data_IF_220969193108
#
_entry.id   IF_220969193108
#
_cell.length_a   1.000
_cell.length_b   1.000
_cell.length_c   1.000
_cell.angle_alpha   90.00
_cell.angle_beta   90.00
_cell.angle_gamma   90.00
#
_symmetry.space_group_name_H-M   'P 1'
#
loop_
_entity.id
_entity.type
_entity.pdbx_description
1 polymer ?
#
# COMPACT_ATOMS: atom_id res chain seq x y z
N UNK A 1 -9.37 56.93 -69.29
CA UNK A 1 -10.33 57.97 -70.20
C UNK A 1 -11.35 58.34 -69.49
N UNK A 2 -11.97 59.91 -68.26
CA UNK A 2 -13.42 60.09 -68.27
C UNK A 2 -14.34 59.10 -67.44
N UNK A 3 -14.69 59.14 -66.50
CA UNK A 3 -15.43 60.38 -65.37
C UNK A 3 -17.10 59.89 -65.49
N UNK A 4 -17.93 59.95 -64.54
CA UNK A 4 -18.80 59.66 -64.13
C UNK A 4 -20.20 60.05 -64.43
N UNK A 5 -21.31 59.43 -64.24
CA UNK A 5 -22.71 60.46 -63.95
C UNK A 5 -23.44 59.44 -63.16
N UNK A 6 -23.71 59.84 -61.46
CA UNK A 6 -25.24 60.36 -60.51
C UNK A 6 -25.90 59.76 -61.83
N UNK A 7 -26.67 58.93 -60.47
CA UNK A 7 -27.24 59.90 -59.54
C UNK A 7 -27.90 58.81 -58.32
N UNK A 8 -27.49 59.94 -56.75
CA UNK A 8 -27.97 59.36 -55.52
C UNK A 8 -28.96 60.33 -54.86
N UNK A 9 -30.29 59.79 -55.19
CA UNK A 9 -31.55 60.29 -53.95
C UNK A 9 -31.96 59.12 -53.11
N UNK A 10 -31.31 59.75 -51.46
CA UNK A 10 -32.40 59.59 -50.68
C UNK A 10 -32.54 58.19 -49.74
N UNK A 11 -31.75 58.55 -48.95
CA UNK A 11 -31.91 57.52 -47.12
C UNK A 11 -33.57 57.90 -47.07
N UNK A 12 -34.00 56.08 -46.07
CA UNK A 12 -34.11 56.34 -44.62
C UNK A 12 -35.52 55.09 -45.11
N UNK A 13 -35.05 53.84 -44.33
CA UNK A 13 -36.15 53.25 -43.38
C UNK A 13 -37.33 52.00 -43.97
N UNK A 14 -37.40 50.98 -44.18
CA UNK A 14 -37.53 50.19 -43.32
C UNK A 14 -37.01 48.50 -42.95
N UNK A 15 -36.99 47.79 -42.30
CA UNK A 15 -36.00 46.21 -42.41
C UNK A 15 -36.90 45.26 -42.89
N UNK A 16 -36.36 44.28 -43.81
CA UNK A 16 -37.20 43.29 -44.08
C UNK A 16 -36.49 41.89 -42.89
N UNK A 17 -37.34 40.64 -42.23
CA UNK A 17 -36.64 39.69 -40.96
C UNK A 17 -35.97 38.95 -42.11
N UNK A 18 -35.16 38.05 -41.47
CA UNK A 18 -34.31 37.06 -41.66
C UNK A 18 -35.44 36.10 -41.69
N UNK A 19 -34.71 34.86 -42.62
CA UNK A 19 -35.09 33.34 -42.96
C UNK A 19 -35.03 32.41 -41.74
N UNK A 20 -35.36 31.77 -41.16
CA UNK A 20 -35.38 30.93 -40.37
C UNK A 20 -34.59 29.60 -40.43
N UNK A 21 -33.41 29.24 -40.09
CA UNK A 21 -32.93 27.81 -40.41
C UNK A 21 -33.16 26.99 -39.25
N UNK A 22 -33.44 25.14 -39.45
CA UNK A 22 -34.06 24.56 -38.70
C UNK A 22 -33.54 24.33 -37.51
N UNK A 23 -34.27 25.14 -36.08
CA UNK A 23 -33.69 23.94 -34.96
C UNK A 23 -33.90 22.49 -35.14
N UNK A 24 -32.98 21.68 -34.93
CA UNK A 24 -32.90 20.30 -34.72
C UNK A 24 -31.90 19.81 -33.40
N UNK A 25 -31.20 20.88 -33.48
CA UNK A 25 -29.85 20.30 -32.14
C UNK A 25 -29.75 20.81 -30.84
N UNK A 26 -30.28 21.58 -30.82
CA UNK A 26 -30.84 21.81 -28.82
C UNK A 26 -31.68 20.81 -27.97
N UNK A 27 -32.62 20.02 -28.56
CA UNK A 27 -33.06 18.78 -27.51
C UNK A 27 -32.18 17.76 -27.31
N UNK A 28 -31.28 17.52 -27.57
CA UNK A 28 -30.38 16.14 -27.28
C UNK A 28 -29.52 16.75 -26.12
N UNK A 29 -28.96 17.34 -25.82
CA UNK A 29 -28.21 18.53 -24.66
C UNK A 29 -28.56 18.36 -23.64
N UNK A 30 -29.81 18.94 -23.46
CA UNK A 30 -30.82 18.97 -21.95
C UNK A 30 -31.64 17.86 -22.11
N UNK A 31 -31.51 17.30 -22.77
CA UNK A 31 -31.24 15.32 -22.08
C UNK A 31 -30.16 14.89 -21.62
N UNK A 32 -29.27 14.57 -22.39
CA UNK A 32 -28.13 14.37 -21.75
C UNK A 32 -27.85 15.13 -20.15
N UNK A 33 -27.90 16.34 -20.38
CA UNK A 33 -27.76 17.07 -19.01
C UNK A 33 -28.82 16.92 -17.40
N UNK A 34 -29.79 16.28 -18.04
CA UNK A 34 -31.06 16.02 -16.71
C UNK A 34 -30.37 14.44 -16.48
N UNK A 35 -30.00 13.56 -17.45
CA UNK A 35 -29.84 12.11 -17.21
C UNK A 35 -28.61 12.30 -16.26
N UNK A 36 -27.25 13.06 -16.95
CA UNK A 36 -25.88 13.10 -15.92
C UNK A 36 -26.40 13.65 -14.45
N UNK A 37 -27.34 14.20 -14.21
CA UNK A 37 -27.91 14.98 -12.79
C UNK A 37 -28.41 14.19 -12.14
N UNK A 38 -29.82 13.08 -13.06
CA UNK A 38 -30.02 11.82 -12.18
C UNK A 38 -29.13 10.66 -11.73
N UNK A 39 -28.40 10.41 -12.97
CA UNK A 39 -26.75 9.15 -12.41
C UNK A 39 -26.02 9.72 -11.37
N UNK A 40 -25.72 11.32 -11.41
CA UNK A 40 -24.95 11.87 -10.52
C UNK A 40 -25.67 11.39 -8.80
N UNK A 41 -26.58 11.58 -9.04
CA UNK A 41 -27.64 11.67 -7.55
C UNK A 41 -27.40 10.30 -7.41
N UNK A 42 -27.73 9.50 -8.02
CA UNK A 42 -27.75 7.91 -7.82
C UNK A 42 -26.83 7.63 -7.43
N UNK A 43 -25.50 7.70 -8.16
CA UNK A 43 -24.33 7.15 -7.53
C UNK A 43 -23.95 7.80 -6.41
N UNK A 44 -24.35 9.12 -5.93
CA UNK A 44 -23.89 9.78 -4.61
C UNK A 44 -24.78 9.12 -3.39
N UNK A 45 -26.17 8.64 -3.54
CA UNK A 45 -26.40 7.54 -2.79
C UNK A 45 -26.27 6.63 -2.56
N UNK A 46 -25.11 5.60 -3.04
CA UNK A 46 -24.41 4.82 -3.22
C UNK A 46 -22.84 4.55 -2.86
N UNK A 47 -22.75 6.14 -2.30
CA UNK A 47 -21.64 6.09 -1.28
C UNK A 47 -20.57 7.23 -2.43
N UNK A 48 -20.42 7.29 -3.57
CA UNK A 48 -19.19 7.75 -4.71
C UNK A 48 -18.95 9.74 -3.76
N UNK A 49 -17.38 9.98 -3.90
CA UNK A 49 -17.44 11.01 -3.79
C UNK A 49 -17.61 12.03 -4.82
N UNK A 50 -17.98 12.83 -4.47
CA UNK A 50 -18.47 14.15 -5.40
C UNK A 50 -17.41 14.51 -6.21
N UNK A 51 -16.11 14.76 -5.85
CA UNK A 51 -15.16 15.20 -6.79
C UNK A 51 -14.53 14.36 -7.82
N UNK A 52 -14.56 12.98 -7.68
CA UNK A 52 -14.66 12.31 -8.53
C UNK A 52 -15.64 11.57 -9.34
N UNK A 53 -16.81 12.32 -9.16
CA UNK A 53 -18.13 12.03 -10.20
C UNK A 53 -17.94 12.35 -11.39
N UNK A 54 -17.21 13.96 -11.30
CA UNK A 54 -17.58 14.26 -12.94
C UNK A 54 -16.49 13.71 -13.70
N UNK A 55 -15.45 13.90 -13.49
CA UNK A 55 -14.22 12.92 -14.14
C UNK A 55 -14.34 11.51 -14.27
N UNK A 56 -15.75 10.81 -13.60
CA UNK A 56 -16.14 9.49 -14.16
C UNK A 56 -17.11 9.18 -14.95
N UNK A 57 -18.02 10.14 -15.01
CA UNK A 57 -18.88 10.36 -15.97
C UNK A 57 -18.08 10.43 -17.25
N UNK A 58 -17.40 11.81 -17.48
CA UNK A 58 -16.23 12.27 -18.69
C UNK A 58 -15.74 11.12 -19.27
N UNK A 59 -15.48 10.16 -18.48
CA UNK A 59 -14.20 8.92 -18.80
C UNK A 59 -15.53 7.85 -19.25
N UNK A 60 -16.58 7.70 -18.90
CA UNK A 60 -17.38 6.70 -18.58
C UNK A 60 -18.39 6.71 -19.84
N UNK A 61 -18.78 7.19 -21.02
CA UNK A 61 -20.01 7.50 -21.88
C UNK A 61 -20.58 6.76 -21.99
N UNK A 62 -20.62 5.51 -21.93
CA UNK A 62 -21.33 4.02 -22.29
C UNK A 62 -22.60 3.84 -21.22
N UNK A 63 -21.92 5.08 -19.63
CA UNK A 63 -22.93 5.52 -18.73
C UNK A 63 -24.08 5.64 -19.36
N UNK A 64 -23.82 7.22 -19.85
CA UNK A 64 -24.67 8.23 -20.40
C UNK A 64 -25.64 7.83 -21.20
N UNK A 65 -25.31 6.53 -22.06
CA UNK A 65 -26.06 5.67 -22.92
C UNK A 65 -27.09 4.91 -22.46
N UNK A 66 -26.37 4.52 -21.39
CA UNK A 66 -27.22 3.35 -20.31
C UNK A 66 -28.41 3.85 -20.26
N UNK A 67 -29.78 2.89 -19.86
CA UNK A 67 -30.61 3.28 -19.15
C UNK A 67 -30.70 3.56 -17.51
N UNK A 68 -31.40 4.81 -16.99
CA UNK A 68 -31.03 4.75 -16.27
C UNK A 68 -32.07 3.79 -14.97
N UNK A 69 -32.58 3.23 -15.81
CA UNK A 69 -33.79 2.19 -14.69
C UNK A 69 -32.31 1.21 -14.78
N UNK A 70 -32.20 0.55 -15.30
CA UNK A 70 -30.83 -0.37 -15.82
C UNK A 70 -29.79 -0.56 -14.56
N UNK A 71 -29.44 0.75 -14.75
CA UNK A 71 -28.10 1.67 -13.96
C UNK A 71 -29.06 1.10 -12.23
N UNK A 72 -29.67 1.77 -12.02
CA UNK A 72 -30.55 1.32 -10.54
C UNK A 72 -30.53 0.32 -10.10
N UNK A 73 -31.30 -0.65 -11.08
CA UNK A 73 -31.07 -2.33 -10.98
C UNK A 73 -30.25 -2.93 -10.33
N UNK A 74 -28.98 -2.77 -11.61
CA UNK A 74 -27.67 -3.08 -11.33
C UNK A 74 -26.82 -3.10 -10.24
N UNK A 75 -26.51 -1.30 -9.46
CA UNK A 75 -26.39 -0.93 -8.43
C UNK A 75 -27.56 -1.85 -7.28
N UNK A 76 -28.67 -2.27 -7.42
CA UNK A 76 -29.23 -2.93 -6.55
C UNK A 76 -28.82 -4.62 -6.31
N UNK A 77 -28.76 -4.60 -7.05
CA UNK A 77 -27.75 -6.18 -7.56
C UNK A 77 -27.28 -6.15 -6.75
N UNK A 78 -26.03 -5.99 -7.15
CA UNK A 78 -24.63 -5.86 -6.58
C UNK A 78 -24.81 -5.75 -5.11
N UNK A 79 -25.90 -4.86 -4.69
CA UNK A 79 -25.80 -4.96 -2.89
C UNK A 79 -26.96 -5.41 -2.18
N UNK A 80 -27.94 -6.17 -3.30
CA UNK A 80 -29.09 -7.36 -2.57
C UNK A 80 -28.75 -8.43 -2.99
N UNK A 81 -28.51 -8.83 -3.86
CA UNK A 81 -27.99 -10.05 -4.57
C UNK A 81 -26.92 -10.67 -4.32
N UNK A 82 -25.75 -9.75 -4.87
CA UNK A 82 -25.14 -10.35 -4.37
C UNK A 82 -24.13 -9.99 -2.99
N UNK A 83 -25.17 -9.02 -2.25
CA UNK A 83 -24.39 -8.85 -0.53
C UNK A 83 -23.06 -7.82 -0.68
N UNK A 84 -22.61 -7.30 -1.72
CA UNK A 84 -21.35 -6.47 -1.47
C UNK A 84 -21.05 -5.46 -1.24
N UNK A 85 -20.22 -5.34 0.20
CA UNK A 85 -20.45 -4.00 1.03
C UNK A 85 -20.23 -2.65 0.22
N UNK A 86 -20.81 -1.87 0.53
CA UNK A 86 -21.33 -0.73 -0.01
C UNK A 86 -20.06 0.33 -0.58
N UNK A 87 -18.52 0.14 0.37
CA UNK A 87 -17.72 0.42 -0.30
C UNK A 87 -16.81 -0.28 -1.34
N UNK A 88 -17.22 -1.34 -1.44
CA UNK A 88 -16.62 -2.72 -2.17
C UNK A 88 -17.27 -2.12 -3.52
N UNK A 89 -18.10 -2.09 -3.65
CA UNK A 89 -18.96 -1.47 -4.57
C UNK A 89 -19.16 -0.52 -5.28
N UNK A 90 -18.55 0.26 -4.64
CA UNK A 90 -17.41 1.74 -5.35
C UNK A 90 -15.70 1.42 -5.88
N UNK A 91 -15.51 0.75 -5.28
CA UNK A 91 -14.22 0.31 -5.56
C UNK A 91 -14.16 -0.46 -6.86
N UNK A 92 -15.52 -1.64 -7.08
CA UNK A 92 -15.14 -2.32 -8.56
C UNK A 92 -15.91 -1.24 -9.47
N UNK A 93 -16.90 -0.25 -9.19
CA UNK A 93 -17.79 0.72 -10.37
C UNK A 93 -16.38 1.45 -10.72
N UNK A 94 -15.49 1.98 -10.11
CA UNK A 94 -14.20 2.73 -10.48
C UNK A 94 -13.15 2.04 -11.40
N UNK A 95 -12.90 0.81 -10.98
CA UNK A 95 -12.03 -0.12 -11.38
C UNK A 95 -12.30 -0.34 -12.55
N UNK A 96 -13.95 -0.93 -12.94
CA UNK A 96 -14.28 -2.11 -13.72
C UNK A 96 -15.52 -1.48 -13.99
N UNK A 97 -15.98 0.15 -14.51
CA UNK A 97 -17.56 0.54 -14.67
C UNK A 97 -18.06 -0.17 -15.45
N UNK A 98 -17.45 -1.06 -16.07
CA UNK A 98 -18.40 -2.16 -17.31
C UNK A 98 -19.62 -3.14 -16.71
N UNK A 99 -18.76 -3.12 -15.20
CA UNK A 99 -19.77 -4.26 -14.76
C UNK A 99 -20.99 -3.65 -14.55
N UNK A 100 -21.40 -2.87 -14.23
CA UNK A 100 -22.57 -1.76 -14.34
C UNK A 100 -23.80 -2.54 -15.42
N UNK A 101 -23.57 -3.14 -16.45
CA UNK A 101 -24.18 -3.47 -17.42
C UNK A 101 -25.13 -4.69 -17.01
N UNK A 102 -26.36 -4.27 -17.11
CA UNK A 102 -27.41 -5.19 -16.68
C UNK A 102 -27.59 -6.60 -17.14
N UNK A 103 -27.40 -7.13 -18.74
CA UNK A 103 -27.75 -8.40 -18.97
C UNK A 103 -26.44 -8.99 -18.68
N UNK A 104 -24.82 -8.22 -18.45
CA UNK A 104 -24.20 -8.92 -17.79
C UNK A 104 -24.52 -9.06 -16.32
N UNK A 105 -24.65 -8.54 -15.29
CA UNK A 105 -25.34 -8.76 -14.15
C UNK A 105 -26.02 -9.94 -13.86
N UNK A 106 -27.34 -9.80 -14.97
CA UNK A 106 -28.32 -10.74 -14.41
C UNK A 106 -27.94 -12.34 -15.11
N UNK A 107 -26.66 -12.35 -16.09
CA UNK A 107 -25.87 -13.93 -16.20
C UNK A 107 -25.61 -14.31 -15.32
N UNK A 108 -25.02 -13.23 -14.70
CA UNK A 108 -23.75 -13.46 -13.21
C UNK A 108 -24.72 -13.79 -12.06
N UNK A 109 -25.89 -13.45 -11.91
CA UNK A 109 -26.69 -13.86 -10.76
C UNK A 109 -27.43 -15.35 -11.03
N UNK A 110 -27.69 -15.46 -12.57
CA UNK A 110 -28.08 -16.99 -12.83
C UNK A 110 -26.46 -18.22 -12.36
N UNK A 111 -26.05 -17.58 -12.97
CA UNK A 111 -24.63 -18.39 -12.59
C UNK A 111 -23.99 -19.06 -11.31
N UNK A 112 -24.03 -17.74 -10.26
CA UNK A 112 -24.14 -17.88 -9.35
C UNK A 112 -25.32 -18.50 -8.48
N UNK A 113 -26.09 -18.34 -8.46
CA UNK A 113 -27.14 -19.20 -8.12
C UNK A 113 -27.16 -21.15 -8.30
N UNK A 114 -27.09 -21.07 -9.46
CA UNK A 114 -26.27 -22.79 -10.05
C UNK A 114 -25.60 -23.29 -8.58
N UNK A 115 -24.55 -22.31 -7.78
CA UNK A 115 -23.82 -23.00 -7.37
C UNK A 115 -23.84 -22.45 -5.46
N UNK A 116 -24.89 -21.81 -5.02
CA UNK A 116 -25.10 -21.30 -3.70
C UNK A 116 -24.68 -21.95 -2.74
N UNK A 117 -24.17 -23.17 -3.46
CA UNK A 117 -23.99 -24.36 -1.66
C UNK A 117 -22.58 -24.16 -1.33
N UNK A 118 -21.90 -23.35 -2.31
CA UNK A 118 -20.43 -22.96 -2.11
C UNK A 118 -19.97 -21.69 -1.32
N UNK A 119 -21.19 -21.36 -0.32
CA UNK A 119 -21.19 -19.93 0.46
C UNK A 119 -20.27 -19.24 -0.25
N UNK A 120 -20.56 -18.97 -2.07
CA UNK A 120 -18.97 -17.57 -2.03
C UNK A 120 -19.32 -16.76 -1.50
N UNK A 121 -18.46 -16.20 -0.75
CA UNK A 121 -18.07 -14.71 -0.22
C UNK A 121 -18.61 -13.67 -0.82
N UNK A 122 -19.19 -12.28 -0.68
CA UNK A 122 -19.09 -11.55 -1.65
C UNK A 122 -17.80 -10.34 -2.25
N UNK A 123 -17.17 -10.94 -1.24
CA UNK A 123 -15.90 -10.27 -1.86
C UNK A 123 -15.13 -11.29 -3.17
N UNK A 124 -14.97 -12.30 -3.06
CA UNK A 124 -14.81 -13.17 -3.95
C UNK A 124 -15.94 -12.78 -5.34
N UNK A 125 -17.01 -12.75 -5.05
CA UNK A 125 -17.91 -12.44 -6.40
C UNK A 125 -17.74 -10.71 -6.74
N UNK A 126 -17.33 -10.04 -6.06
CA UNK A 126 -16.38 -9.19 -7.17
C UNK A 126 -15.26 -9.31 -7.47
N UNK A 127 -14.34 -10.02 -6.96
CA UNK A 127 -13.08 -10.40 -7.68
C UNK A 127 -13.55 -11.11 -8.81
N UNK A 128 -14.52 -11.73 -8.99
CA UNK A 128 -14.88 -12.83 -10.45
C UNK A 128 -15.49 -11.41 -11.13
N UNK A 129 -16.54 -10.97 -10.63
CA UNK A 129 -17.16 -10.08 -11.90
C UNK A 129 -16.11 -8.98 -12.22
N UNK A 130 -15.21 -8.28 -11.80
CA UNK A 130 -14.28 -7.76 -12.27
C UNK A 130 -13.42 -8.51 -13.37
N UNK A 131 -12.77 -9.71 -13.37
CA UNK A 131 -11.79 -10.48 -13.94
C UNK A 131 -12.58 -10.20 -14.77
N UNK A 132 -14.01 -11.23 -14.92
CA UNK A 132 -15.00 -11.88 -16.03
C UNK A 132 -15.17 -10.88 -16.97
N UNK A 133 -15.75 -9.54 -16.67
CA UNK A 133 -15.61 -8.42 -17.39
C UNK A 133 -15.07 -7.71 -18.15
N UNK A 134 -13.28 -8.11 -17.63
CA UNK A 134 -11.93 -7.75 -17.98
C UNK A 134 -12.10 -8.45 -19.25
N UNK A 135 -11.98 -9.70 -18.98
CA UNK A 135 -11.38 -10.68 -19.84
C UNK A 135 -12.58 -11.15 -20.70
N UNK A 136 -13.87 -11.13 -20.66
CA UNK A 136 -15.48 -11.25 -21.30
C UNK A 136 -14.96 -13.16 -20.77
N UNK A 137 -15.42 -13.10 -19.90
CA UNK A 137 -15.76 -14.54 -19.42
C UNK A 137 -17.24 -14.83 -19.38
N UNK A 138 -17.25 -15.65 -19.46
CA UNK A 138 -18.70 -16.33 -18.85
C UNK A 138 -19.19 -17.00 -17.84
N UNK A 139 -20.20 -17.11 -17.34
CA UNK A 139 -20.59 -18.02 -16.07
C UNK A 139 -20.18 -18.98 -16.36
N UNK A 140 -20.79 -19.88 -17.39
CA UNK A 140 -20.63 -21.10 -17.79
C UNK A 140 -18.98 -21.97 -17.85
N UNK A 141 -18.09 -20.83 -18.08
CA UNK A 141 -16.73 -21.45 -18.00
C UNK A 141 -16.25 -21.31 -16.61
N UNK A 142 -16.41 -20.26 -15.93
CA UNK A 142 -16.61 -19.82 -13.95
C UNK A 142 -16.73 -21.32 -13.59
N UNK A 143 -17.99 -21.79 -13.96
CA UNK A 143 -18.71 -23.10 -13.30
C UNK A 143 -17.86 -24.24 -13.64
N UNK A 144 -17.48 -24.30 -14.98
CA UNK A 144 -16.58 -25.21 -15.59
C UNK A 144 -15.00 -25.46 -14.50
N UNK A 145 -14.69 -24.18 -14.41
CA UNK A 145 -13.52 -24.34 -13.69
C UNK A 145 -13.38 -24.75 -12.31
N UNK A 146 -14.47 -24.16 -12.11
CA UNK A 146 -14.79 -24.97 -10.34
C UNK A 146 -15.32 -26.13 -10.28
N UNK A 147 -15.46 -26.91 -11.26
CA UNK A 147 -15.51 -28.11 -10.93
C UNK A 147 -14.42 -28.82 -11.30
N UNK A 148 -13.67 -28.74 -12.40
CA UNK A 148 -11.89 -29.02 -12.62
C UNK A 148 -11.20 -29.04 -11.52
N UNK A 149 -11.26 -28.16 -10.46
CA UNK A 149 -10.54 -27.80 -9.57
C UNK A 149 -10.90 -28.88 -8.63
N UNK A 150 -11.98 -28.67 -8.33
CA UNK A 150 -12.72 -30.11 -7.20
C UNK A 150 -12.19 -31.21 -7.94
N UNK A 151 -12.56 -31.42 -9.03
CA UNK A 151 -11.57 -32.68 -10.04
C UNK A 151 -10.88 -33.03 -9.88
N UNK A 152 -9.54 -31.99 -9.80
CA UNK A 152 -8.47 -32.43 -9.97
C UNK A 152 -7.69 -32.51 -8.34
N UNK A 153 -8.90 -32.71 -7.14
CA UNK A 153 -9.08 -32.92 -5.79
C UNK A 153 -8.59 -31.15 -4.83
N UNK A 154 -8.54 -30.51 -5.34
CA UNK A 154 -8.58 -28.98 -4.54
C UNK A 154 -9.48 -29.39 -3.30
N UNK A 155 -9.12 -28.98 -2.32
CA UNK A 155 -9.97 -28.49 -1.14
C UNK A 155 -11.20 -27.48 -1.07
N UNK A 156 -12.36 -27.32 -0.56
CA UNK A 156 -13.40 -26.24 -0.94
C UNK A 156 -12.42 -24.67 -0.46
N UNK A 157 -11.72 -24.86 0.70
CA UNK A 157 -10.77 -23.75 1.20
C UNK A 157 -9.95 -23.25 -0.31
N UNK A 158 -9.10 -24.48 -1.06
CA UNK A 158 -8.21 -23.82 -1.58
C UNK A 158 -8.79 -23.19 -3.11
N UNK A 159 -9.75 -24.22 -3.27
CA UNK A 159 -10.47 -23.65 -4.49
C UNK A 159 -11.27 -22.22 -4.35
N UNK A 160 -12.14 -21.67 -3.32
CA UNK A 160 -11.79 -19.90 -3.00
C UNK A 160 -10.48 -19.49 -2.66
N UNK A 161 -9.93 -19.96 -2.16
CA UNK A 161 -8.58 -19.47 -2.28
C UNK A 161 -7.94 -18.86 -3.46
N UNK A 162 -7.75 -19.89 -4.06
CA UNK A 162 -7.59 -20.14 -5.30
C UNK A 162 -8.27 -18.88 -6.58
N UNK A 163 -9.39 -18.96 -6.10
CA UNK A 163 -10.68 -17.55 -6.81
C UNK A 163 -10.31 -16.60 -6.77
N UNK A 164 -10.12 -16.48 -5.27
CA UNK A 164 -10.08 -14.51 -4.90
C UNK A 164 -8.05 -14.20 -5.09
N UNK A 165 -7.67 -15.35 -4.95
CA UNK A 165 -6.12 -14.63 -4.97
C UNK A 165 -5.29 -14.48 -6.46
N UNK A 166 -5.57 -15.50 -6.98
CA UNK A 166 -5.81 -15.29 -8.81
C UNK A 166 -6.35 -16.19 -9.39
N UNK A 167 -7.58 -14.74 -9.73
CA UNK A 167 -9.04 -15.05 -11.07
C UNK A 167 -8.51 -15.41 -11.88
N UNK A 168 -7.50 -15.09 -12.83
CA UNK A 168 -6.61 -15.64 -13.43
C UNK A 168 -6.93 -17.08 -14.18
N UNK A 169 -7.05 -18.41 -13.04
CA UNK A 169 -7.37 -19.49 -12.38
C UNK A 169 -8.11 -19.71 -13.83
N UNK A 170 -9.34 -19.10 -14.09
CA UNK A 170 -10.51 -19.28 -15.02
C UNK A 170 -10.03 -19.09 -16.46
N UNK A 171 -9.06 -18.30 -16.45
CA UNK A 171 -8.37 -18.32 -18.65
C UNK A 171 -7.93 -19.67 -18.90
N UNK A 172 -6.94 -20.05 -17.37
CA UNK A 172 -6.19 -21.47 -17.65
C UNK A 172 -7.16 -22.64 -18.19
N UNK A 173 -6.25 -23.73 -18.72
CA UNK A 173 -6.91 -24.79 -19.12
C UNK A 173 -6.34 -25.98 -17.99
N UNK A 174 -7.19 -26.73 -17.78
CA UNK A 174 -7.50 -28.03 -16.94
C UNK A 174 -5.68 -28.50 -17.07
N UNK A 175 -5.42 -28.86 -18.41
CA UNK A 175 -3.82 -29.97 -18.54
C UNK A 175 -2.85 -28.62 -17.98
N UNK A 176 -2.43 -27.04 -18.19
CA UNK A 176 -1.92 -26.80 -17.31
C UNK A 176 -2.10 -26.60 -15.68
N UNK A 177 -3.22 -26.72 -15.39
CA UNK A 177 -3.41 -26.76 -13.85
C UNK A 177 -2.83 -28.43 -13.70
N UNK A 178 -2.98 -29.24 -13.98
CA UNK A 178 -2.60 -30.63 -13.61
C UNK A 178 -0.95 -30.36 -14.05
N UNK A 179 -0.77 -30.15 -14.65
CA UNK A 179 0.73 -29.91 -15.61
C UNK A 179 1.84 -29.26 -13.93
N UNK A 180 0.59 -28.43 -13.64
CA UNK A 180 2.12 -27.80 -11.96
C UNK A 180 1.64 -28.68 -10.98
N UNK A 181 0.41 -29.56 -10.86
CA UNK A 181 0.58 -30.21 -10.08
C UNK A 181 1.20 -31.07 -9.73
N UNK A 182 1.61 -32.01 -11.07
CA UNK A 182 2.25 -32.92 -11.64
C UNK A 182 3.99 -32.21 -11.34
N UNK A 183 4.18 -31.36 -11.26
CA UNK A 183 5.42 -30.74 -11.26
C UNK A 183 6.08 -30.48 -9.57
N UNK A 184 4.92 -30.20 -8.99
CA UNK A 184 4.81 -30.21 -7.26
C UNK A 184 5.42 -31.29 -7.05
N UNK A 185 4.13 -32.11 -7.25
CA UNK A 185 4.70 -33.88 -7.03
C UNK A 185 5.73 -34.25 -6.99
N UNK A 186 6.15 -34.14 -8.65
CA UNK A 186 7.84 -34.45 -9.06
C UNK A 186 9.09 -33.76 -8.24
N UNK A 187 8.72 -32.90 -7.70
CA UNK A 187 9.62 -32.17 -6.94
C UNK A 187 9.84 -32.84 -5.18
N UNK A 188 8.81 -33.81 -4.94
CA UNK A 188 8.63 -34.29 -3.59
C UNK A 188 8.04 -33.82 -2.75
N UNK A 189 6.75 -33.13 -3.62
CA UNK A 189 5.94 -32.48 -2.22
C UNK A 189 5.01 -33.43 -2.20
N UNK A 190 4.48 -33.84 -0.65
CA UNK A 190 2.95 -34.70 -1.06
C UNK A 190 1.90 -33.72 -1.57
N UNK A 191 0.56 -34.42 -1.82
CA UNK A 191 -0.24 -34.40 -2.75
C UNK A 191 -1.31 -33.49 -1.62
N UNK A 192 -1.21 -33.68 -0.68
CA UNK A 192 -1.67 -32.57 0.79
C UNK A 192 -0.83 -30.93 0.76
N UNK A 193 0.04 -31.11 0.82
CA UNK A 193 1.51 -29.99 0.66
C UNK A 193 1.29 -28.92 -0.41
N UNK A 194 0.82 -29.88 -1.67
CA UNK A 194 0.35 -29.19 -3.22
C UNK A 194 -1.06 -28.14 -2.23
N UNK A 195 -1.82 -28.73 -2.11
CA UNK A 195 -3.11 -28.05 -1.63
C UNK A 195 -2.99 -27.24 -0.81
N UNK A 196 -2.06 -26.65 -0.02
CA UNK A 196 -1.71 -25.69 0.87
C UNK A 196 -0.63 -24.90 0.16
N UNK A 197 -0.08 -25.31 -0.95
CA UNK A 197 0.84 -24.22 -1.73
C UNK A 197 0.12 -23.67 -2.78
N UNK A 198 -1.05 -24.19 -3.16
CA UNK A 198 -2.03 -23.60 -3.78
C UNK A 198 -3.37 -22.79 -3.16
N UNK A 199 -3.39 -22.78 -1.61
CA UNK A 199 -4.00 -22.23 -0.41
C UNK A 199 -3.70 -20.70 -0.33
N UNK A 200 -2.17 -21.10 0.00
CA UNK A 200 -1.57 -19.99 0.31
C UNK A 200 -0.99 -19.33 -0.45
N UNK A 201 -0.40 -19.37 -1.70
CA UNK A 201 0.04 -18.93 -2.80
C UNK A 201 -0.43 -18.81 -4.10
N UNK A 202 -1.52 -18.93 -4.75
CA UNK A 202 -2.40 -19.12 -5.71
C UNK A 202 -1.91 -18.55 -6.79
N UNK A 203 -0.80 -17.75 -6.56
CA UNK A 203 -0.17 -17.08 -8.05
C UNK A 203 1.03 -17.84 -8.67
N UNK A 204 1.44 -18.77 -7.81
CA UNK A 204 2.15 -19.69 -8.63
C UNK A 204 1.40 -20.45 -9.73
N UNK A 205 0.05 -20.58 -9.63
CA UNK A 205 -0.85 -21.35 -10.96
C UNK A 205 -0.26 -19.89 -12.04
N UNK A 206 0.06 -19.32 -12.05
CA UNK A 206 0.30 -18.31 -13.50
C UNK A 206 1.87 -18.83 -13.75
N UNK A 207 2.94 -19.19 -13.21
CA UNK A 207 3.90 -19.02 -13.13
C UNK A 207 4.29 -20.19 -14.11
N UNK A 208 5.01 -20.14 -15.18
CA UNK A 208 5.89 -21.41 -15.90
C UNK A 208 6.90 -22.30 -15.44
N UNK A 209 6.57 -23.12 -15.81
CA UNK A 209 7.16 -24.68 -15.04
C UNK A 209 8.89 -24.27 -15.44
N UNK A 210 9.50 -24.50 -17.33
CA UNK A 210 10.38 -24.47 -17.49
C UNK A 210 11.01 -23.00 -17.62
N UNK A 211 10.42 -21.85 -18.03
CA UNK A 211 11.04 -20.70 -18.38
C UNK A 211 11.43 -20.13 -16.80
N UNK A 212 10.74 -20.01 -15.78
CA UNK A 212 10.48 -19.70 -14.21
C UNK A 212 10.54 -20.67 -13.12
N UNK A 213 9.83 -21.62 -12.64
CA UNK A 213 9.98 -22.43 -11.64
C UNK A 213 11.41 -23.58 -11.74
N UNK A 214 11.56 -23.75 -12.79
CA UNK A 214 13.09 -24.87 -13.11
C UNK A 214 14.00 -24.17 -12.50
N UNK A 215 14.41 -22.96 -13.47
CA UNK A 215 15.75 -22.10 -13.50
C UNK A 215 15.40 -21.47 -12.21
N UNK A 216 14.30 -21.21 -10.97
CA UNK A 216 14.71 -21.03 -9.96
C UNK A 216 15.06 -22.03 -8.90
N UNK A 217 14.36 -23.29 -8.81
CA UNK A 217 15.17 -24.37 -8.15
C UNK A 217 16.35 -24.74 -8.30
N UNK A 218 16.74 -24.59 -10.02
CA UNK A 218 18.40 -24.68 -10.40
C UNK A 218 19.48 -24.34 -9.50
N UNK A 219 18.41 -22.70 -9.62
CA UNK A 219 19.82 -21.76 -8.99
C UNK A 219 19.70 -22.15 -7.15
N UNK A 220 18.82 -22.98 -6.68
CA UNK A 220 18.74 -22.97 -5.25
C UNK A 220 19.58 -24.30 -5.09
N UNK A 221 20.28 -25.90 -5.64
CA UNK A 221 20.60 -26.26 -6.07
C UNK A 221 22.34 -25.76 -5.88
N UNK A 222 22.48 -24.78 -7.00
CA UNK A 222 23.45 -23.94 -7.85
C UNK A 222 24.18 -23.50 -6.02
N UNK A 223 23.89 -22.66 -5.51
CA UNK A 223 23.64 -22.62 -4.19
C UNK A 223 24.34 -23.11 -2.80
N UNK A 224 24.10 -24.74 -3.35
CA UNK A 224 24.43 -25.75 -2.72
C UNK A 224 23.35 -26.04 -2.05
N UNK A 225 22.24 -25.50 -1.52
CA UNK A 225 21.19 -26.58 -1.29
C UNK A 225 20.55 -27.38 -1.38
N UNK A 226 20.39 -28.32 -0.78
CA UNK A 226 19.48 -30.10 -0.45
C UNK A 226 18.41 -29.92 -1.50
N UNK A 227 17.89 -30.67 -2.21
CA UNK A 227 16.30 -30.55 -2.81
C UNK A 227 15.42 -30.64 -1.81
N UNK A 228 15.70 -31.68 -0.33
CA UNK A 228 14.85 -31.95 0.83
C UNK A 228 14.64 -30.76 1.93
N UNK A 229 15.38 -30.08 1.84
CA UNK A 229 15.98 -28.31 2.68
C UNK A 229 14.84 -27.47 1.52
N UNK A 230 14.97 -27.36 0.15
CA UNK A 230 14.08 -27.19 -0.88
C UNK A 230 13.16 -27.06 -0.39
N UNK A 231 12.48 -28.13 -0.38
CA UNK A 231 11.09 -28.93 -0.48
C UNK A 231 10.60 -28.52 0.83
N UNK A 232 11.08 -28.43 1.67
CA UNK A 232 10.85 -27.87 3.50
C UNK A 232 10.37 -27.22 3.20
N UNK A 233 11.37 -25.80 2.43
CA UNK A 233 11.24 -24.15 2.70
C UNK A 233 9.80 -24.19 2.28
N UNK A 234 9.16 -24.85 0.88
CA UNK A 234 8.56 -24.41 -0.30
C UNK A 234 6.97 -24.51 0.27
N UNK A 235 6.78 -26.01 1.03
CA UNK A 235 5.92 -26.34 2.11
C UNK A 235 5.81 -25.67 3.46
N UNK A 236 6.74 -24.63 3.83
CA UNK A 236 6.60 -24.05 5.21
C UNK A 236 6.07 -22.32 4.28
N UNK A 237 6.49 -22.26 3.40
CA UNK A 237 6.18 -21.20 2.87
C UNK A 237 6.74 -20.77 1.35
N UNK A 238 4.76 -21.21 1.01
CA UNK A 238 5.60 -21.16 -0.52
C UNK A 238 5.46 -19.95 -1.75
N UNK A 239 5.90 -18.94 -0.99
CA UNK A 239 5.84 -17.63 -1.40
C UNK A 239 7.48 -17.61 -2.19
N UNK A 240 8.15 -18.41 -1.59
CA UNK A 240 9.70 -19.32 -2.49
C UNK A 240 9.31 -18.98 -3.61
N UNK A 241 8.51 -19.37 -4.18
CA UNK A 241 8.62 -19.87 -5.61
C UNK A 241 8.17 -18.84 -6.23
N UNK A 242 7.82 -17.40 -5.31
CA UNK A 242 7.34 -16.40 -6.36
C UNK A 242 8.77 -15.31 -6.67
N UNK A 243 10.01 -15.91 -5.86
CA UNK A 243 11.38 -15.25 -6.31
C UNK A 243 11.90 -15.08 -7.48
N UNK A 244 12.68 -13.83 -7.87
CA UNK A 244 13.22 -14.07 -9.20
C UNK A 244 14.90 -14.98 -8.97
N UNK A 245 15.47 -15.10 -10.45
CA UNK A 245 16.23 -15.82 -10.23
C UNK A 245 17.49 -14.29 -10.05
N UNK A 246 18.66 -15.23 -8.87
CA UNK A 246 19.38 -14.10 -8.41
C UNK A 246 19.24 -13.24 -7.09
N UNK A 247 17.97 -13.56 -6.45
CA UNK A 247 17.35 -13.07 -5.32
C UNK A 247 18.10 -13.58 -4.22
N UNK A 248 17.80 -15.07 -4.17
CA UNK A 248 17.98 -15.48 -3.26
C UNK A 248 20.01 -15.53 -2.95
N UNK A 249 20.58 -15.68 -4.54
CA UNK A 249 22.20 -15.02 -4.09
C UNK A 249 22.15 -14.08 -3.62
N UNK A 250 21.84 -12.79 -4.12
CA UNK A 250 21.92 -11.80 -3.67
C UNK A 250 21.60 -11.07 -1.99
N UNK A 251 20.82 -12.02 -1.93
CA UNK A 251 20.21 -12.03 -0.40
C UNK A 251 21.35 -12.46 0.49
N UNK A 252 22.02 -13.51 0.40
CA UNK A 252 22.84 -14.57 0.81
C UNK A 252 24.34 -13.65 0.59
N UNK A 253 24.93 -13.05 -0.11
CA UNK A 253 25.57 -12.21 0.07
C UNK A 253 26.15 -10.73 0.89
N UNK A 254 24.70 -10.12 0.59
CA UNK A 254 24.01 -9.41 1.98
C UNK A 254 24.63 -9.97 3.31
N UNK A 255 23.46 -11.21 3.64
CA UNK A 255 23.89 -11.57 4.88
C UNK A 255 25.57 -11.97 5.42
N UNK A 256 26.32 -12.84 3.99
CA UNK A 256 27.84 -12.82 4.54
C UNK A 256 28.68 -11.64 4.54
N UNK A 257 28.01 -10.41 4.08
CA UNK A 257 28.98 -9.73 4.17
C UNK A 257 28.25 -8.29 5.51
N UNK A 258 27.84 -8.85 6.36
CA UNK A 258 27.43 -8.49 7.10
C UNK A 258 28.54 -8.14 8.64
N UNK A 259 28.77 -7.03 8.49
CA UNK A 259 29.69 -6.49 10.49
C UNK A 259 28.71 -6.24 11.06
N UNK A 260 28.16 -7.28 12.36
CA UNK A 260 26.77 -6.56 12.88
C UNK A 260 27.69 -7.81 14.16
N UNK A 261 27.13 -7.79 15.27
CA UNK A 261 27.09 -8.38 16.49
C UNK A 261 26.93 -9.55 16.21
N UNK A 262 27.23 -10.16 16.88
CA UNK A 262 27.37 -12.32 16.88
C UNK A 262 25.81 -12.92 17.20
N UNK A 263 25.35 -12.46 18.63
CA UNK A 263 24.05 -12.25 18.65
C UNK A 263 22.69 -11.97 17.85
N UNK A 264 23.41 -11.28 16.69
CA UNK A 264 22.62 -10.30 15.82
C UNK A 264 22.55 -11.68 14.47
N UNK A 265 23.49 -11.77 14.52
CA UNK A 265 24.30 -12.74 13.23
C UNK A 265 23.56 -13.94 13.99
N UNK A 266 23.46 -14.64 14.71
CA UNK A 266 23.36 -15.93 15.50
C UNK A 266 21.49 -15.62 15.22
N UNK A 267 20.87 -14.91 15.04
CA UNK A 267 19.27 -14.57 15.82
C UNK A 267 19.22 -14.72 13.85
N UNK A 268 19.49 -14.22 12.98
CA UNK A 268 19.68 -13.95 11.39
C UNK A 268 19.60 -15.53 10.97
N UNK A 269 20.73 -16.36 11.29
CA UNK A 269 20.67 -17.65 10.55
C UNK A 269 19.76 -18.62 11.51
N UNK A 270 19.33 -18.27 12.55
CA UNK A 270 18.41 -19.48 13.53
C UNK A 270 18.07 -20.20 12.51
N UNK A 271 17.08 -20.15 11.59
CA UNK A 271 16.48 -20.80 11.05
C UNK A 271 17.14 -21.43 9.52
N UNK A 272 18.73 -21.13 9.49
CA UNK A 272 19.45 -21.44 8.66
C UNK A 272 19.60 -20.19 7.35
N UNK A 273 20.48 -20.76 6.53
CA UNK A 273 21.19 -19.53 5.64
C UNK A 273 19.94 -19.12 4.35
N UNK A 274 19.40 -20.23 3.98
CA UNK A 274 17.95 -20.09 3.00
C UNK A 274 17.17 -19.65 3.82
N UNK A 275 16.48 -19.72 4.80
CA UNK A 275 15.35 -18.53 5.02
C UNK A 275 15.85 -17.52 5.46
N UNK A 276 17.31 -17.68 5.77
CA UNK A 276 17.59 -16.10 6.00
C UNK A 276 17.76 -15.23 4.93
N UNK A 277 18.34 -15.45 3.91
CA UNK A 277 18.34 -14.84 2.33
C UNK A 277 16.75 -14.43 1.99
N UNK A 278 15.53 -15.73 2.43
CA UNK A 278 14.50 -15.11 2.17
C UNK A 278 14.00 -14.35 2.73
N UNK A 279 14.12 -13.88 4.08
CA UNK A 279 13.87 -12.79 4.68
C UNK A 279 14.15 -11.37 4.72
N UNK A 280 15.61 -11.63 3.85
CA UNK A 280 16.18 -10.45 3.82
C UNK A 280 15.50 -9.78 2.52
N UNK A 281 15.32 -10.89 1.73
CA UNK A 281 14.05 -10.36 0.18
C UNK A 281 12.78 -9.97 0.76
N UNK A 282 12.57 -10.46 1.51
CA UNK A 282 11.55 -9.60 2.44
C UNK A 282 10.82 -8.76 2.75
N UNK A 283 12.30 -7.90 3.14
CA UNK A 283 12.43 -6.61 3.77
C UNK A 283 12.72 -5.85 2.72
N UNK A 284 13.48 -6.28 1.46
CA UNK A 284 13.58 -5.79 0.61
C UNK A 284 12.74 -5.39 -0.24
N UNK A 285 11.89 -6.30 -0.52
CA UNK A 285 10.46 -5.70 -1.36
C UNK A 285 9.38 -5.18 -0.36
N UNK A 286 9.67 -5.03 0.84
CA UNK A 286 8.58 -4.05 1.27
C UNK A 286 9.23 -2.85 1.69
N UNK A 287 10.69 -2.52 1.83
CA UNK A 287 11.03 -1.33 1.47
C UNK A 287 10.93 -0.66 0.22
N UNK A 288 11.02 -1.48 -1.03
CA UNK A 288 11.01 -0.98 -2.24
C UNK A 288 9.15 -0.78 -2.47
N UNK A 289 8.19 -1.57 -2.38
CA UNK A 289 6.56 -1.14 -2.61
C UNK A 289 6.69 0.61 -1.16
N UNK A 290 7.62 1.13 -0.94
CA UNK A 290 7.47 2.38 -0.21
C UNK A 290 8.14 3.22 -0.75
N UNK A 291 9.00 2.83 -2.28
CA UNK A 291 9.22 3.64 -3.15
C UNK A 291 11.12 3.83 -3.25
N UNK A 292 11.34 3.31 -2.24
CA UNK A 292 12.93 2.73 -2.09
C UNK A 292 13.46 2.03 -3.14
N UNK A 293 14.34 3.07 -3.76
CA UNK A 293 15.38 1.40 -4.84
C UNK A 293 15.92 0.49 -4.32
N UNK A 294 15.99 -0.54 -4.78
CA UNK A 294 16.38 -2.06 -4.50
C UNK A 294 18.27 -1.94 -3.90
N UNK A 295 18.81 -1.23 -4.02
CA UNK A 295 20.33 -0.82 -3.89
C UNK A 295 19.93 0.38 -2.67
N UNK A 296 19.08 1.02 -2.35
CA UNK A 296 18.77 1.63 -1.21
C UNK A 296 18.45 0.81 -0.18
N UNK A 297 17.74 -0.05 -0.49
CA UNK A 297 16.79 -1.49 0.58
C UNK A 297 18.19 -2.06 1.13
N UNK A 298 18.78 -2.66 0.48
CA UNK A 298 19.86 -3.33 0.35
C UNK A 298 21.35 -2.64 1.45
N UNK A 299 21.30 -1.22 1.46
CA UNK A 299 22.17 -0.30 1.77
C UNK A 299 21.56 -0.26 3.04
N UNK A 300 20.25 -0.29 3.43
CA UNK A 300 19.26 0.18 4.24
C UNK A 300 19.98 -0.95 5.63
N UNK A 301 19.21 -2.31 5.25
CA UNK A 301 19.59 -3.89 5.67
C UNK A 301 21.34 -3.99 5.95
N UNK A 302 22.21 -3.77 5.15
CA UNK A 302 23.74 -3.76 5.38
C UNK A 302 24.13 -3.17 6.65
N UNK A 303 23.78 -1.61 6.71
CA UNK A 303 23.96 -0.71 7.80
C UNK A 303 23.33 -1.02 9.18
N UNK A 304 22.02 -1.67 8.97
CA UNK A 304 21.20 -1.63 10.10
C UNK A 304 20.51 -3.10 9.80
N UNK A 305 20.99 -4.42 10.69
CA UNK A 305 20.71 -5.69 9.99
C UNK A 305 19.56 -6.20 11.20
N UNK A 306 19.76 -5.20 11.94
CA UNK A 306 18.30 -5.46 13.10
C UNK A 306 17.25 -5.57 12.48
N UNK A 307 17.16 -4.99 11.37
CA UNK A 307 15.51 -4.61 10.59
C UNK A 307 15.28 -6.21 9.94
N UNK A 308 15.97 -7.43 9.85
CA UNK A 308 15.98 -8.27 8.78
C UNK A 308 14.92 -9.55 10.13
N UNK A 309 15.22 -8.59 11.58
CA UNK A 309 14.77 -9.47 12.69
C UNK A 309 13.22 -9.05 13.18
N UNK A 310 12.88 -7.90 12.25
CA UNK A 310 11.34 -7.07 12.69
C UNK A 310 10.74 -7.91 11.67
N UNK A 311 9.43 -8.05 12.03
CA UNK A 311 8.48 -8.49 11.32
C UNK A 311 7.95 -7.37 10.08
N UNK A 312 7.41 -7.70 9.32
CA UNK A 312 7.30 -6.59 8.34
C UNK A 312 6.14 -5.62 8.35
N UNK A 313 5.14 -5.50 9.51
CA UNK A 313 4.10 -4.84 9.76
C UNK A 313 4.66 -3.96 10.60
N UNK A 314 5.39 -4.45 11.26
CA UNK A 314 6.16 -3.16 12.30
C UNK A 314 6.99 -2.23 11.17
N UNK A 315 7.70 -2.42 10.29
CA UNK A 315 8.76 -1.65 9.26
C UNK A 315 7.79 -1.15 8.77
N UNK A 316 6.33 -1.26 8.25
CA UNK A 316 5.48 -0.91 7.55
C UNK A 316 4.85 0.78 9.00
N UNK A 317 4.01 0.06 9.54
CA UNK A 317 4.04 1.12 10.74
C UNK A 317 5.34 2.40 11.04
N UNK A 318 6.07 1.77 10.91
CA UNK A 318 7.21 3.17 10.80
C UNK A 318 7.51 3.95 10.02
N UNK A 319 7.49 3.41 8.83
CA UNK A 319 7.55 3.86 7.50
C UNK A 319 6.24 5.01 7.05
N UNK A 320 5.08 4.13 7.76
CA UNK A 320 3.84 5.26 7.76
C UNK A 320 3.97 6.37 8.66
N UNK A 321 4.23 5.95 9.96
CA UNK A 321 4.74 6.64 10.55
C UNK A 321 5.48 8.47 10.39
N UNK A 322 6.70 7.94 9.36
CA UNK A 322 7.38 8.70 8.69
C UNK A 322 6.59 9.84 7.92
N UNK A 323 6.21 9.47 7.02
CA UNK A 323 5.59 9.50 5.93
C UNK A 323 4.09 10.37 6.12
N UNK A 324 2.93 9.85 7.30
CA UNK A 324 2.13 10.20 7.00
C UNK A 324 1.75 10.97 8.58
N UNK A 325 2.83 11.26 9.68
CA UNK A 325 2.78 11.67 11.01
C UNK A 325 3.56 13.10 11.23
N UNK A 326 5.31 12.86 10.79
CA UNK A 326 6.55 13.14 10.94
C UNK A 326 6.31 14.27 9.42
N UNK A 327 5.52 13.81 8.25
CA UNK A 327 5.63 14.39 7.01
C UNK A 327 6.74 14.69 6.17
N UNK A 328 8.01 13.49 6.86
CA UNK A 328 9.02 12.93 5.69
C UNK A 328 9.20 12.28 4.47
N UNK A 329 10.42 12.23 3.69
CA UNK A 329 9.93 11.21 2.58
C UNK A 329 11.17 10.15 2.94
N UNK A 330 10.21 9.34 2.64
CA UNK A 330 11.17 7.85 3.01
C UNK A 330 12.61 7.43 2.93
N UNK A 331 13.32 8.44 1.57
CA UNK A 331 14.55 8.50 1.71
C UNK A 331 15.15 8.98 2.98
N UNK A 332 15.12 9.38 4.22
CA UNK A 332 15.77 9.81 4.99
C UNK A 332 16.08 8.88 5.44
N UNK A 333 15.76 7.04 5.30
CA UNK A 333 16.09 6.06 5.96
C UNK A 333 17.46 5.76 5.26
N UNK A 334 17.56 6.13 4.39
CA UNK A 334 19.32 5.69 3.89
C UNK A 334 20.28 6.17 4.32
N UNK A 335 19.97 7.54 5.17
CA UNK A 335 20.61 8.50 6.14
C UNK A 335 20.85 8.06 7.59
N UNK A 336 19.43 7.61 8.22
CA UNK A 336 19.39 7.43 9.39
C UNK A 336 18.75 5.80 9.37
N UNK A 337 19.54 4.61 8.77
CA UNK A 337 18.44 3.38 8.85
C UNK A 337 18.13 2.54 10.05
N UNK A 338 19.40 3.11 11.26
CA UNK A 338 19.17 2.92 12.79
C UNK A 338 17.19 3.42 13.06
N UNK A 339 16.97 4.00 12.86
CA UNK A 339 15.21 4.23 13.04
C UNK A 339 14.84 2.80 13.19
N UNK A 340 14.90 2.07 11.62
CA UNK A 340 14.57 0.90 11.42
C UNK A 340 14.53 -0.04 12.67
N UNK A 341 15.55 -0.19 13.07
CA UNK A 341 16.58 -0.71 14.54
C UNK A 341 16.06 -0.19 16.28
N UNK A 342 15.78 0.72 15.94
CA UNK A 342 15.38 0.86 17.38
C UNK A 342 13.42 0.48 17.81
N UNK A 343 13.23 0.61 19.37
CA UNK A 343 12.00 0.23 19.84
C UNK A 343 11.04 1.25 19.45
N UNK A 344 9.91 0.85 18.37
CA UNK A 344 8.86 2.37 17.90
C UNK A 344 8.37 2.91 19.29
N UNK A 345 7.88 2.01 20.10
CA UNK A 345 6.51 2.60 21.51
C UNK A 345 7.44 2.94 22.37
N UNK A 346 8.43 2.64 22.54
CA UNK A 346 9.18 2.81 23.74
C UNK A 346 10.25 4.25 23.70
N UNK A 347 10.71 4.20 22.29
CA UNK A 347 11.57 5.34 21.78
C UNK A 347 11.60 6.11 20.84
N UNK A 348 11.05 5.75 19.74
CA UNK A 348 10.10 6.96 18.79
C UNK A 348 9.17 7.88 18.71
N UNK A 349 8.19 7.45 19.45
CA UNK A 349 6.75 8.08 19.85
C UNK A 349 7.13 8.75 21.10
N UNK A 350 7.71 8.30 22.12
CA UNK A 350 7.75 9.62 23.25
C UNK A 350 9.26 10.45 23.25
N UNK A 351 9.88 10.34 22.13
CA UNK A 351 10.75 11.16 21.70
C UNK A 351 10.03 12.53 20.74
N UNK A 352 9.39 12.09 19.49
CA UNK A 352 8.74 12.56 18.56
C UNK A 352 7.20 13.11 19.42
N UNK A 353 7.03 12.91 20.69
CA UNK A 353 5.82 13.50 21.37
C UNK A 353 6.43 14.97 22.17
N UNK A 354 7.97 14.80 22.75
CA UNK A 354 8.51 15.83 23.84
C UNK A 354 9.05 16.94 22.36
N UNK A 355 9.18 16.37 21.22
CA UNK A 355 9.92 17.37 20.32
C UNK A 355 9.07 18.52 19.55
N UNK A 356 7.66 17.81 19.36
CA UNK A 356 6.48 17.87 18.73
C UNK A 356 5.81 19.31 19.61
N UNK A 357 5.80 19.29 21.15
CA UNK A 357 5.32 19.88 21.83
C UNK A 357 6.30 21.10 22.24
N UNK A 358 7.56 20.80 22.07
CA UNK A 358 8.46 22.03 21.88
C UNK A 358 8.23 23.15 21.13
N UNK A 359 8.71 22.08 19.81
CA UNK A 359 7.89 22.90 18.67
C UNK A 359 7.13 24.34 18.56
N UNK A 360 6.45 23.74 19.18
CA UNK A 360 4.76 24.31 19.10
C UNK A 360 4.68 24.92 20.71
N UNK A 361 5.69 24.89 21.57
CA UNK A 361 5.93 26.38 22.47
C UNK A 361 6.55 27.11 22.39
N UNK A 362 7.18 27.37 20.98
CA UNK A 362 8.41 27.74 20.35
C UNK A 362 9.97 27.34 21.46
N UNK A 363 9.96 26.47 22.25
CA UNK A 363 11.55 26.23 22.89
C UNK A 363 12.34 25.58 21.89
N UNK A 364 12.31 25.35 20.58
CA UNK A 364 12.98 24.84 19.75
C UNK A 364 14.01 25.70 18.90
N UNK A 365 15.36 26.35 19.01
CA UNK A 365 15.70 27.36 18.40
C UNK A 365 15.90 26.81 16.51
N UNK A 366 15.85 25.60 16.67
CA UNK A 366 15.99 24.99 15.54
C UNK A 366 15.38 23.68 14.83
N UNK A 367 14.84 23.40 13.73
CA UNK A 367 14.44 21.99 13.78
C UNK A 367 15.29 20.72 14.07
N UNK A 368 14.44 19.91 14.65
CA UNK A 368 15.31 18.96 15.05
C UNK A 368 14.84 17.33 14.03
N UNK A 369 15.63 17.68 13.47
CA UNK A 369 15.96 16.26 12.30
C UNK A 369 15.63 14.98 13.33
N UNK A 370 15.58 13.62 11.98
CA UNK A 370 15.35 12.26 12.69
C UNK A 370 16.29 12.03 13.41
N UNK A 371 17.67 11.90 12.66
CA UNK A 371 18.83 11.57 13.26
C UNK A 371 19.35 12.36 14.79
N UNK A 372 18.64 13.08 15.18
CA UNK A 372 18.96 13.61 16.46
C UNK A 372 17.94 13.29 17.43
N UNK A 373 16.64 12.88 16.88
CA UNK A 373 15.77 12.03 17.72
C UNK A 373 16.22 10.53 17.94
N UNK A 374 16.93 10.16 17.04
CA UNK A 374 17.49 8.43 17.01
C UNK A 374 18.56 7.97 17.69
N UNK A 375 19.70 9.32 17.36
CA UNK A 375 21.20 8.78 17.29
C UNK A 375 20.94 9.18 19.06
N UNK A 376 20.67 9.93 19.40
CA UNK A 376 20.68 10.89 20.69
C UNK A 376 20.52 9.62 21.66
N UNK A 377 21.52 9.47 22.94
CA UNK A 377 21.27 8.00 24.29
C UNK A 377 20.32 8.84 24.65
N UNK A 378 19.25 7.94 25.29
CA UNK A 378 18.12 8.10 26.15
C UNK A 378 18.63 9.44 27.55
N UNK A 379 19.74 8.98 28.22
CA UNK A 379 19.92 10.43 28.96
C UNK A 379 20.24 11.85 28.46
N UNK A 380 21.13 11.38 26.88
CA UNK A 380 21.26 12.64 26.52
C UNK A 380 20.01 13.15 26.17
N UNK A 381 19.20 12.82 25.21
CA UNK A 381 17.94 13.32 24.59
C UNK A 381 17.16 13.59 26.27
N UNK A 382 17.10 12.95 27.31
CA UNK A 382 16.51 13.50 28.42
C UNK A 382 17.17 15.15 28.66
N UNK A 383 18.63 14.94 29.07
CA UNK A 383 18.67 16.30 29.46
C UNK A 383 18.55 17.64 28.48
N UNK A 384 18.71 17.34 27.42
CA UNK A 384 18.32 18.24 26.60
C UNK A 384 16.89 18.73 26.06
N UNK A 385 16.21 17.85 25.73
CA UNK A 385 14.99 18.08 25.76
C UNK A 385 13.72 18.07 26.90
N UNK A 386 13.76 17.30 27.97
CA UNK A 386 12.97 16.51 28.84
C UNK A 386 13.37 17.44 30.14
N UNK A 387 14.80 17.62 30.78
CA UNK A 387 14.88 18.22 31.52
C UNK A 387 14.79 19.98 32.16
N UNK A 388 15.24 20.02 30.83
CA UNK A 388 15.27 21.91 30.76
C UNK A 388 13.10 22.18 30.70
N UNK A 389 12.33 21.46 30.84
CA UNK A 389 10.92 21.82 30.24
C UNK A 389 10.05 20.32 30.98
N UNK A 390 10.13 20.57 32.35
CA UNK A 390 9.41 19.74 33.16
C UNK A 390 7.90 19.02 33.03
N UNK A 391 7.32 19.78 32.05
CA UNK A 391 6.07 19.85 31.95
C UNK A 391 6.19 17.79 30.79
N UNK A 392 7.62 17.93 29.95
CA UNK A 392 8.04 16.83 29.32
C UNK A 392 8.07 15.71 29.69
N UNK A 393 8.52 15.58 30.74
CA UNK A 393 8.77 14.26 32.10
C UNK A 393 7.35 13.16 31.71
N UNK A 394 5.99 13.88 31.81
CA UNK A 394 5.01 13.03 31.95
C UNK A 394 5.17 12.30 30.27
N UNK A 395 5.70 12.90 29.02
CA UNK A 395 5.54 12.54 27.70
C UNK A 395 5.98 11.36 27.30
N UNK A 396 7.86 11.75 28.33
CA UNK A 396 8.95 10.76 27.93
C UNK A 396 8.97 9.80 28.60
N UNK A 397 7.93 9.63 29.66
CA UNK A 397 8.24 9.33 31.22
C UNK A 397 9.20 8.72 31.95
N UNK A 398 8.21 8.52 33.29
CA UNK A 398 9.74 8.78 34.47
C UNK A 398 10.86 8.40 34.04
N UNK A 399 12.09 9.29 34.35
CA UNK A 399 13.22 8.88 35.05
C UNK A 399 13.72 8.40 36.05
N UNK A 400 13.62 7.70 36.46
CA UNK A 400 13.94 6.89 37.91
C UNK A 400 15.79 6.94 37.48
N UNK A 401 16.85 7.67 38.09
CA UNK A 401 18.13 7.47 38.14
C UNK A 401 18.97 8.11 39.15
N UNK A 402 19.17 8.73 40.62
CA UNK A 402 19.70 9.32 40.85
C UNK A 402 21.22 8.88 40.79
N UNK A 403 21.61 9.85 39.51
CA UNK A 403 23.02 9.95 39.42
C UNK A 403 23.65 11.20 39.06
N UNK A 404 25.12 11.75 40.30
CA UNK A 404 25.52 13.00 39.99
C UNK A 404 25.97 13.51 38.63
N UNK A 405 25.94 14.58 38.36
CA UNK A 405 26.28 14.74 36.72
C UNK A 405 27.73 15.65 36.97
N UNK A 406 28.20 14.45 35.99
CA UNK A 406 29.60 15.91 35.24
C UNK A 406 29.29 16.46 34.27
N UNK A 407 28.89 17.97 34.18
CA UNK A 407 29.05 18.42 32.93
C UNK A 407 29.86 18.47 32.19
N UNK A 408 29.82 17.66 30.73
CA UNK A 408 30.84 17.94 29.77
C UNK A 408 29.40 18.52 28.73
N UNK A 409 29.20 19.74 28.53
CA UNK A 409 28.56 20.50 27.44
C UNK A 409 29.36 20.35 26.43
N UNK A 410 29.36 19.63 25.30
CA UNK A 410 30.31 20.29 23.71
C UNK A 410 29.70 21.50 23.42
N UNK A 411 30.68 22.22 23.18
CA UNK A 411 30.66 23.84 23.32
C UNK A 411 30.08 23.51 21.44
N UNK A 412 28.94 24.64 21.33
CA UNK A 412 27.98 24.72 20.51
C UNK A 412 26.43 24.51 20.29
N UNK A 413 26.37 23.54 20.97
CA UNK A 413 24.49 23.16 21.26
C UNK A 413 23.17 24.31 22.04
N UNK A 414 23.86 25.16 22.51
CA UNK A 414 23.24 26.38 23.04
C UNK A 414 22.02 26.85 22.08
N UNK A 415 22.69 26.98 21.13
CA UNK A 415 21.71 27.41 19.91
C UNK A 415 20.51 26.92 19.36
N UNK A 416 20.47 25.85 19.60
CA UNK A 416 18.94 24.68 19.81
C UNK A 416 18.10 24.90 20.72
N UNK A 417 18.71 25.97 21.70
CA UNK A 417 17.41 25.72 22.68
C UNK A 417 17.04 27.48 23.19
N UNK A 418 15.71 28.03 22.43
CA UNK A 418 15.02 29.29 23.64
C UNK A 418 14.81 28.66 24.91
N UNK A 419 15.73 29.44 26.03
CA UNK A 419 14.93 29.75 27.50
C UNK A 419 13.62 30.28 27.19
N UNK A 420 12.56 29.80 27.89
CA UNK A 420 11.32 30.66 28.08
C UNK A 420 12.31 31.88 29.21
N UNK A 421 11.29 32.71 28.45
CA UNK A 421 11.34 34.63 29.09
C UNK A 421 9.84 33.88 30.23
N UNK A 422 10.07 33.45 30.83
CA UNK A 422 8.92 33.74 32.39
C UNK A 422 9.46 35.06 32.84
N UNK A 423 8.44 35.42 32.92
CA UNK A 423 8.22 36.81 33.97
C UNK A 423 8.78 36.61 34.75
N UNK A 424 10.22 37.38 35.23
CA UNK A 424 11.17 37.34 36.75
C UNK A 424 10.01 37.78 37.75
N UNK A 425 9.11 37.20 37.95
CA UNK A 425 8.13 37.31 39.50
C UNK A 425 8.75 36.54 40.34
N UNK A 426 10.02 35.87 40.36
CA UNK A 426 10.67 35.59 41.80
C UNK A 426 11.89 36.11 42.17
N UNK A 427 12.10 37.00 43.43
CA UNK A 427 12.85 37.47 43.71
C UNK A 427 14.19 36.33 43.60
N UNK A 428 13.79 35.47 43.89
CA UNK A 428 14.75 33.94 44.25
C UNK A 428 15.56 33.47 43.18
N UNK A 429 14.65 33.89 41.72
CA UNK A 429 15.67 33.63 40.59
C UNK A 429 16.67 34.31 39.96
N UNK A 430 16.20 35.50 40.22
CA UNK A 430 17.39 36.79 40.14
C UNK A 430 18.62 36.36 40.84
N UNK A 431 18.47 36.14 42.16
CA UNK A 431 19.52 35.94 43.17
C UNK A 431 20.22 34.54 42.40
N UNK A 432 19.63 33.15 42.34
CA UNK A 432 20.27 32.58 41.67
C UNK A 432 21.08 32.41 40.34
N UNK A 433 20.52 33.52 39.42
CA UNK A 433 21.15 34.04 38.12
C UNK A 433 22.27 34.92 38.75
N UNK A 434 22.18 35.92 39.48
CA UNK A 434 23.66 36.39 40.26
C UNK A 434 24.66 35.36 40.86
N UNK A 435 23.78 34.62 41.68
CA UNK A 435 25.28 33.66 41.69
C UNK A 435 26.16 32.95 40.87
N UNK A 436 25.07 32.78 39.76
CA UNK A 436 25.70 31.38 38.70
C UNK A 436 26.54 32.43 37.72
N UNK A 437 26.31 34.15 38.12
CA UNK A 437 27.20 34.86 36.85
C UNK A 437 28.67 35.11 37.66
N UNK A 438 28.60 35.20 39.35
CA UNK A 438 29.46 35.58 39.98
C UNK A 438 30.22 34.32 39.96
N UNK A 439 30.05 33.00 39.55
CA UNK A 439 30.72 32.12 39.35
C UNK A 439 31.88 31.53 38.22
N UNK A 440 31.81 32.77 37.60
CA UNK A 440 32.33 32.59 36.23
C UNK A 440 33.34 33.70 35.53
N UNK A 441 33.81 34.36 36.72
CA UNK A 441 35.29 35.22 36.33
C UNK A 441 36.20 34.38 36.75
#
# INVERSE_FOLDING_TARGET
MVRPTETLHHLIASAPTPFKPKLRFLSSNQSLYRKQISLTTLLQRYGFPPSQLQTFLSRNHFLLNSNLHDTEKSLGMLTSSFKIPHKSVVSLIIDCPGVLDFDFLKRWEFGFSKFADLGVPPLLIKTVLEHSKKFQIDPDRFNETLKVLKGLGFSESTTRRVLEGFPGVIALKECEIHRRIQFLMAIGIPRDGVDRVFNSFPEVLGFGIENRLMPLLNEFKDLGFSEELVRKEIIREPRILGMEVGELSRSLDLIRSLKCREPIKLKIFSKGAFRAGFEVKLRVDCLCKHRLIRREAFKILWKEPRVILYEIDEIEKKIDFIVKTVGLNVGCLVDVPEYLGVSFEKQVVPRYKVIEYLHAKGGLGDEVGLKAMIKLSRRRFYNLYVKPYPECEKMFGRFSGDVQVKNQHPTGLWKLLKPQQRDPDSKEDVKNMKSIMEGLV
#
